data_IF_092480129140
#
_entry.id   IF_092480129140
#
_cell.length_a   1.000
_cell.length_b   1.000
_cell.length_c   1.000
_cell.angle_alpha   90.00
_cell.angle_beta   90.00
_cell.angle_gamma   90.00
#
_symmetry.space_group_name_H-M   'P 1'
#
loop_
_entity.id
_entity.type
_entity.pdbx_description
1 polymer ?
#
# COMPACT_ATOMS: atom_id res chain seq x y z
N UNK A 1 10.34 7.10 25.06
CA UNK A 1 10.46 7.31 23.68
C UNK A 1 11.72 7.95 23.02
N UNK A 2 12.20 7.95 22.34
CA UNK A 2 13.39 8.33 21.09
C UNK A 2 12.21 8.99 19.91
N UNK A 3 11.64 8.73 19.03
CA UNK A 3 11.19 8.84 18.29
C UNK A 3 10.23 10.03 17.99
N UNK A 4 10.72 10.68 17.01
CA UNK A 4 9.78 12.20 15.90
C UNK A 4 9.50 11.54 14.86
N UNK A 5 7.96 11.63 15.25
CA UNK A 5 7.17 11.42 14.36
C UNK A 5 6.66 12.41 13.32
N UNK A 6 7.06 12.16 11.68
CA UNK A 6 6.42 13.17 11.01
C UNK A 6 4.99 12.97 10.56
N UNK A 7 3.89 13.92 10.84
CA UNK A 7 2.38 14.04 10.56
C UNK A 7 1.89 14.76 9.43
N UNK A 8 2.13 14.71 8.44
CA UNK A 8 2.05 15.15 7.07
C UNK A 8 0.71 15.06 6.23
N UNK A 9 0.07 13.34 7.07
CA UNK A 9 -0.61 12.95 6.23
C UNK A 9 -2.22 13.19 7.25
N UNK A 10 -3.17 13.49 6.59
CA UNK A 10 -4.67 14.42 6.92
C UNK A 10 -4.86 13.39 8.36
N UNK A 11 -5.30 13.79 9.75
CA UNK A 11 -5.72 13.48 10.73
C UNK A 11 -7.36 12.91 10.68
N UNK A 12 -7.82 12.93 9.80
CA UNK A 12 -9.29 12.61 9.59
C UNK A 12 -9.47 11.17 8.72
N UNK A 13 -8.21 10.55 8.65
CA UNK A 13 -7.93 9.25 8.25
C UNK A 13 -7.49 8.75 9.21
N UNK A 14 -7.63 7.18 9.18
CA UNK A 14 -6.58 6.27 10.27
C UNK A 14 -5.06 6.48 10.13
N UNK A 15 -4.94 6.81 9.21
CA UNK A 15 -3.11 6.91 8.48
C UNK A 15 -2.63 8.11 9.48
N UNK A 16 -3.05 9.07 9.76
CA UNK A 16 -2.95 10.32 10.54
C UNK A 16 -3.12 10.17 12.27
N UNK A 17 -4.28 9.68 12.37
CA UNK A 17 -5.18 9.44 13.91
C UNK A 17 -4.69 8.30 14.56
N UNK A 18 -3.59 7.27 13.57
CA UNK A 18 -3.04 6.43 14.10
C UNK A 18 -1.61 7.09 14.58
N UNK A 19 -1.45 7.80 14.22
CA UNK A 19 0.35 8.41 14.78
C UNK A 19 -0.06 9.35 15.83
N UNK A 20 -1.48 9.96 15.94
CA UNK A 20 -1.61 10.11 17.60
C UNK A 20 -1.64 9.31 18.29
N UNK A 21 -2.42 8.52 18.48
CA UNK A 21 -2.69 7.02 19.45
C UNK A 21 -1.30 7.01 19.43
N UNK A 22 -0.15 6.29 18.16
CA UNK A 22 0.99 6.30 18.95
C UNK A 22 1.88 6.94 20.01
N UNK A 23 1.24 8.16 19.71
CA UNK A 23 2.34 8.97 20.91
C UNK A 23 1.70 8.69 22.06
N UNK A 24 0.33 8.86 22.29
CA UNK A 24 -0.43 8.70 23.59
C UNK A 24 -0.14 7.62 24.25
N UNK A 25 0.54 6.33 23.70
CA UNK A 25 0.77 4.88 24.09
C UNK A 25 2.23 5.22 24.41
N UNK A 26 2.97 5.31 23.22
CA UNK A 26 4.48 5.37 23.19
C UNK A 26 5.04 6.11 23.89
N UNK A 27 4.75 7.69 23.71
CA UNK A 27 5.24 8.81 23.85
C UNK A 27 5.89 9.61 23.26
N UNK A 28 5.89 8.86 21.69
CA UNK A 28 6.93 10.08 20.76
C UNK A 28 6.35 11.09 20.77
N UNK A 29 7.26 11.79 19.72
CA UNK A 29 7.03 13.68 19.87
C UNK A 29 6.53 13.18 18.36
N UNK A 30 5.57 14.39 17.83
CA UNK A 30 4.59 14.54 16.73
C UNK A 30 5.13 16.38 16.54
N UNK A 31 5.33 16.01 15.10
CA UNK A 31 5.13 17.31 14.27
C UNK A 31 4.22 17.45 13.43
N UNK A 32 3.12 17.94 13.39
CA UNK A 32 2.32 18.05 12.46
C UNK A 32 2.25 18.80 11.68
N UNK A 33 2.01 18.79 10.16
CA UNK A 33 1.86 19.95 9.10
C UNK A 33 0.52 20.28 8.76
N UNK A 34 0.38 21.01 8.64
CA UNK A 34 -1.50 21.58 8.16
C UNK A 34 -1.64 21.34 6.49
N UNK A 35 -0.46 21.01 5.84
CA UNK A 35 -0.66 20.54 4.21
C UNK A 35 0.75 20.08 4.16
N UNK A 36 0.99 18.78 3.35
CA UNK A 36 2.26 18.26 3.08
C UNK A 36 2.46 19.26 1.94
N UNK A 37 4.17 19.25 2.26
CA UNK A 37 4.89 20.22 1.17
C UNK A 37 6.54 19.36 1.23
N UNK A 38 6.81 18.61 0.39
CA UNK A 38 8.08 18.23 0.21
C UNK A 38 9.29 18.48 0.60
N UNK A 39 9.72 19.51 0.43
CA UNK A 39 10.59 20.96 0.62
C UNK A 39 10.82 20.85 2.04
N UNK A 40 9.49 21.05 2.97
CA UNK A 40 9.44 21.76 4.00
C UNK A 40 10.07 20.20 4.79
N UNK A 41 9.43 18.99 4.55
CA UNK A 41 9.22 17.53 5.05
C UNK A 41 10.78 17.00 4.66
N UNK A 42 12.00 17.33 3.64
CA UNK A 42 12.68 17.23 3.51
C UNK A 42 14.11 18.30 4.19
N UNK A 43 13.68 19.07 4.35
CA UNK A 43 14.48 19.75 5.48
C UNK A 43 14.39 19.40 6.75
N UNK A 44 13.28 18.93 7.18
CA UNK A 44 13.14 18.66 8.50
C UNK A 44 13.66 16.97 8.65
N UNK A 45 13.62 16.76 7.54
CA UNK A 45 14.35 14.89 7.84
C UNK A 45 15.69 15.50 7.35
N UNK A 46 16.34 16.10 6.90
CA UNK A 46 17.95 16.83 6.97
C UNK A 46 18.39 17.08 7.84
N UNK A 47 17.52 17.71 8.85
CA UNK A 47 18.18 18.74 10.20
C UNK A 47 17.55 17.95 11.17
N UNK A 48 17.48 16.78 11.18
CA UNK A 48 17.17 15.61 12.04
C UNK A 48 15.85 15.96 13.10
N UNK A 49 15.07 16.42 12.84
CA UNK A 49 13.46 17.01 13.08
C UNK A 49 12.49 15.72 13.19
N UNK A 50 12.80 14.84 12.89
CA UNK A 50 12.05 13.65 12.40
C UNK A 50 13.37 12.80 12.46
N UNK A 51 12.63 11.27 13.12
CA UNK A 51 13.03 10.19 12.82
C UNK A 51 12.21 8.57 12.05
N UNK A 52 11.04 9.28 12.10
CA UNK A 52 9.85 8.18 11.21
C UNK A 52 9.01 9.77 10.60
N UNK A 53 8.40 8.61 9.48
CA UNK A 53 7.31 9.45 8.74
C UNK A 53 6.30 8.49 8.37
N UNK A 54 5.11 8.96 8.19
CA UNK A 54 4.05 8.14 7.31
C UNK A 54 3.69 8.65 6.16
N UNK A 55 3.88 8.01 4.89
CA UNK A 55 3.87 8.36 3.57
C UNK A 55 2.51 7.52 2.75
N UNK A 56 2.24 8.02 2.03
CA UNK A 56 1.49 7.48 0.48
C UNK A 56 2.26 7.78 -0.75
N UNK A 57 1.85 6.56 -1.83
CA UNK A 57 3.02 6.54 -3.03
C UNK A 57 3.32 7.98 -3.28
N UNK A 58 2.10 8.65 -3.66
CA UNK A 58 2.42 10.24 -4.27
C UNK A 58 3.60 10.74 -3.44
N UNK A 59 3.62 11.19 -1.87
CA UNK A 59 4.12 11.78 -0.77
C UNK A 59 5.97 10.96 -1.42
N UNK A 60 5.70 9.97 -1.56
CA UNK A 60 6.72 9.26 -1.54
C UNK A 60 7.82 10.15 -2.75
N UNK A 61 6.82 9.46 -3.81
CA UNK A 61 7.48 9.94 -5.35
C UNK A 61 7.92 11.55 -5.39
N UNK A 62 7.32 12.17 -4.77
CA UNK A 62 7.30 13.69 -4.34
C UNK A 62 8.84 14.24 -3.46
N UNK A 63 8.68 13.25 -2.33
CA UNK A 63 9.89 13.35 -1.21
C UNK A 63 11.38 12.78 -2.50
N UNK A 64 10.92 11.64 -3.03
CA UNK A 64 12.15 11.14 -4.38
C UNK A 64 13.07 12.29 -4.93
N UNK A 65 11.75 12.82 -5.58
CA UNK A 65 11.71 14.10 -6.55
C UNK A 65 12.93 15.49 -5.91
N UNK A 66 13.20 15.50 -4.68
CA UNK A 66 13.39 17.00 -3.77
C UNK A 66 14.93 15.94 -3.04
N UNK A 67 14.68 14.72 -3.29
CA UNK A 67 15.83 13.70 -2.15
C UNK A 67 17.44 14.52 -2.31
N UNK A 68 18.07 15.37 -1.52
CA UNK A 68 19.13 15.71 -0.95
C UNK A 68 19.96 14.79 -1.51
N UNK A 69 21.55 15.67 -2.09
CA UNK A 69 22.31 14.86 -2.40
C UNK A 69 23.44 14.15 -1.00
N UNK A 70 23.29 15.11 0.06
CA UNK A 70 23.72 14.86 1.26
C UNK A 70 22.93 13.89 2.24
N UNK A 71 21.68 13.07 1.71
CA UNK A 71 20.94 12.07 2.36
C UNK A 71 20.17 12.97 3.33
N UNK A 72 19.04 12.28 4.19
CA UNK A 72 18.68 12.43 5.55
C UNK A 72 19.37 12.45 6.93
N UNK A 73 19.21 12.99 7.84
CA UNK A 73 20.07 12.48 8.76
C UNK A 73 20.33 11.22 9.30
N UNK A 74 21.46 11.34 10.01
CA UNK A 74 21.74 9.40 10.32
C UNK A 74 20.33 9.18 11.52
N UNK A 75 19.65 9.85 12.28
CA UNK A 75 18.67 9.81 13.17
C UNK A 75 17.48 9.53 12.18
N UNK A 76 16.91 9.66 11.21
CA UNK A 76 16.01 9.27 10.48
C UNK A 76 15.88 7.57 10.44
N UNK A 77 15.02 7.29 10.92
CA UNK A 77 15.19 5.17 10.90
C UNK A 77 13.82 4.86 9.73
N UNK A 78 12.95 5.97 9.31
CA UNK A 78 12.54 5.54 7.93
C UNK A 78 11.24 6.06 7.38
N UNK A 79 10.66 5.34 6.52
CA UNK A 79 9.33 5.50 6.05
C UNK A 79 8.11 4.72 6.20
N UNK A 80 7.31 5.06 6.88
CA UNK A 80 5.83 3.70 6.88
C UNK A 80 5.09 4.46 5.48
N UNK A 81 5.34 3.19 4.67
CA UNK A 81 4.46 3.65 3.47
C UNK A 81 3.27 2.65 3.44
N UNK A 82 2.11 3.21 2.91
CA UNK A 82 0.57 2.42 2.84
C UNK A 82 -0.03 3.79 1.91
N UNK A 83 -1.60 3.06 2.09
CA UNK A 83 -2.46 3.75 1.26
C UNK A 83 -2.70 3.00 -0.11
N UNK A 84 -1.73 2.19 -0.86
CA UNK A 84 -1.72 1.49 -1.73
C UNK A 84 -0.57 1.23 -2.09
N UNK A 85 -0.90 0.44 -3.53
CA UNK A 85 0.82 -0.32 -4.32
C UNK A 85 1.12 0.98 -4.94
N UNK A 86 2.89 0.71 -4.62
CA UNK A 86 4.08 1.60 -5.23
C UNK A 86 4.33 0.74 -6.30
N UNK A 87 5.22 1.53 -7.32
CA UNK A 87 5.73 1.05 -8.53
C UNK A 87 7.27 -0.04 -7.77
N UNK A 88 7.47 -0.67 -8.26
CA UNK A 88 8.84 -1.46 -7.42
C UNK A 88 9.91 -0.61 -7.93
N UNK A 89 10.19 -0.18 -8.81
CA UNK A 89 11.40 0.73 -9.39
C UNK A 89 11.33 2.24 -8.51
N UNK A 90 10.24 2.51 -7.83
CA UNK A 90 10.55 3.82 -6.68
C UNK A 90 11.06 2.75 -5.63
N UNK A 91 10.50 1.63 -5.14
CA UNK A 91 10.83 1.26 -4.01
C UNK A 91 12.45 0.87 -4.29
N UNK A 92 13.22 0.35 -5.48
CA UNK A 92 14.72 0.53 -5.82
C UNK A 92 15.19 2.11 -5.75
N UNK A 93 14.83 2.71 -6.36
CA UNK A 93 15.37 3.94 -6.18
C UNK A 93 15.08 4.26 -4.63
N UNK A 94 14.74 3.81 -3.57
CA UNK A 94 15.06 4.32 -2.02
C UNK A 94 16.25 3.72 -1.64
N UNK A 95 15.99 1.91 -2.32
CA UNK A 95 17.66 1.06 -1.41
C UNK A 95 18.67 2.01 -2.09
N UNK A 96 18.96 2.29 -3.51
CA UNK A 96 20.02 2.90 -4.00
C UNK A 96 20.53 4.22 -3.26
N UNK A 97 19.18 4.62 -2.80
CA UNK A 97 19.29 6.11 -2.03
C UNK A 97 19.31 5.91 -0.51
N UNK A 98 19.58 4.32 -0.21
CA UNK A 98 19.66 4.22 1.32
C UNK A 98 18.70 4.75 2.10
N UNK A 99 16.95 4.77 1.52
CA UNK A 99 15.88 5.66 1.89
C UNK A 99 15.19 4.31 3.31
N UNK A 100 15.58 4.08 4.32
CA UNK A 100 14.89 2.51 4.80
C UNK A 100 13.20 2.74 4.31
N UNK A 101 12.59 2.18 3.48
CA UNK A 101 10.81 1.83 3.48
C UNK A 101 10.43 1.10 3.76
N UNK A 102 9.46 0.73 4.72
CA UNK A 102 8.18 -0.12 5.36
C UNK A 102 7.08 -0.19 5.08
N UNK A 103 6.68 -0.63 3.55
CA UNK A 103 5.84 -1.25 2.89
C UNK A 103 4.62 -1.86 4.38
N UNK A 104 3.24 -1.21 4.76
CA UNK A 104 2.51 -1.95 5.31
C UNK A 104 0.82 -1.83 4.58
N UNK A 105 0.16 -2.51 4.88
CA UNK A 105 -1.25 -2.87 4.35
C UNK A 105 -2.50 -2.89 5.87
N UNK A 106 -3.18 -2.36 5.67
CA UNK A 106 -4.58 -1.94 6.46
C UNK A 106 -5.54 -0.73 5.86
N UNK A 107 -6.49 -0.88 6.55
CA UNK A 107 -7.39 -0.16 5.91
C UNK A 107 -8.60 0.60 7.33
N UNK A 108 -9.25 1.27 7.28
CA UNK A 108 -10.15 2.25 8.00
C UNK A 108 -10.67 0.69 9.25
N UNK A 109 -10.95 0.19 9.03
CA UNK A 109 -11.70 -1.24 8.93
C UNK A 109 -11.10 -1.76 10.67
N UNK A 110 -9.72 -2.06 9.92
CA UNK A 110 -8.47 -2.65 10.99
C UNK A 110 -7.77 -1.74 12.06
N UNK A 111 -8.20 -0.66 11.58
CA UNK A 111 -8.02 1.23 12.87
C UNK A 111 -6.53 0.74 12.63
N UNK A 112 -5.90 1.34 11.40
CA UNK A 112 -4.71 1.07 10.41
C UNK A 112 -3.94 -0.15 10.31
N UNK A 113 -2.85 -0.12 10.06
CA UNK A 113 -2.09 -1.20 9.68
C UNK A 113 -2.15 -2.49 10.20
N UNK A 114 -2.17 -3.63 10.00
CA UNK A 114 -2.43 -5.29 10.36
C UNK A 114 -1.07 -5.98 9.93
N UNK A 115 -0.42 -5.74 8.75
CA UNK A 115 0.86 -6.15 8.37
C UNK A 115 1.97 -5.29 7.86
N UNK A 116 2.72 -5.44 8.33
CA UNK A 116 3.77 -4.30 7.74
C UNK A 116 4.92 -5.57 7.78
N UNK A 117 5.84 -5.23 7.03
CA UNK A 117 7.17 -5.48 6.60
C UNK A 117 8.09 -4.82 7.36
N UNK A 118 9.25 -5.93 7.80
CA UNK A 118 10.45 -5.57 8.76
C UNK A 118 11.42 -4.61 8.00
N UNK A 119 12.37 -4.11 8.49
CA UNK A 119 13.23 -3.42 7.54
C UNK A 119 14.65 -4.19 7.29
N UNK A 120 14.67 -5.25 8.19
CA UNK A 120 15.73 -6.52 7.73
C UNK A 120 15.36 -7.53 6.30
N UNK A 121 14.31 -6.85 6.03
CA UNK A 121 13.46 -7.94 5.21
C UNK A 121 12.85 -7.27 3.87
N UNK A 122 13.08 -5.96 4.00
CA UNK A 122 12.77 -4.95 3.00
C UNK A 122 13.01 -5.07 1.28
N UNK A 123 15.08 -5.35 1.53
CA UNK A 123 15.35 -5.63 0.36
C UNK A 123 15.38 -7.68 -0.18
N UNK A 124 14.86 -8.04 1.00
CA UNK A 124 14.76 -9.70 0.14
C UNK A 124 13.08 -9.71 -0.22
N UNK A 125 12.06 -8.54 -0.04
CA UNK A 125 10.72 -9.59 -0.11
C UNK A 125 10.27 -7.34 -0.33
N UNK A 126 10.26 -7.51 -1.60
CA UNK A 126 10.43 -6.13 -2.73
C UNK A 126 9.17 -6.38 -3.39
N UNK A 127 8.14 -5.40 -2.98
CA UNK A 127 6.72 -5.79 -3.39
C UNK A 127 6.10 -6.34 -2.14
N UNK A 128 6.40 -7.03 -1.27
CA UNK A 128 5.37 -7.57 -0.39
C UNK A 128 5.02 -6.25 1.06
N UNK A 129 4.13 -6.48 0.95
CA UNK A 129 3.54 -5.51 2.29
C UNK A 129 4.04 -5.91 3.58
N UNK A 130 4.29 -7.18 3.86
CA UNK A 130 4.71 -7.96 4.65
C UNK A 130 4.41 -9.16 5.53
N UNK A 131 4.67 -9.28 6.78
CA UNK A 131 3.85 -10.24 7.70
C UNK A 131 2.46 -9.28 8.63
N UNK A 132 1.53 -10.45 8.95
CA UNK A 132 0.74 -10.09 9.99
C UNK A 132 1.59 -9.65 11.22
N UNK A 133 0.93 -8.41 12.26
CA UNK A 133 0.95 -7.85 12.94
C UNK A 133 0.66 -9.18 14.13
N UNK A 134 0.96 -9.33 15.25
CA UNK A 134 1.17 -9.68 16.64
C UNK A 134 -0.65 -9.92 16.52
N UNK A 135 -0.85 -11.21 16.69
CA UNK A 135 -2.66 -11.50 17.34
C UNK A 135 -3.57 -11.25 15.50
N UNK A 136 -2.71 -10.85 14.97
CA UNK A 136 -3.57 -11.10 13.26
C UNK A 136 -3.42 -12.28 12.38
N UNK A 137 -4.52 -12.34 12.13
CA UNK A 137 -4.84 -13.83 10.92
C UNK A 137 -5.39 -13.05 9.85
N UNK A 138 -4.32 -14.16 9.01
CA UNK A 138 -4.79 -13.87 7.27
C UNK A 138 -5.14 -15.24 6.94
N UNK A 139 -5.86 -15.02 5.82
CA UNK A 139 -6.10 -16.15 4.69
C UNK A 139 -6.91 -15.69 3.72
N UNK A 140 -6.05 -16.24 2.42
CA UNK A 140 -6.79 -15.83 1.14
C UNK A 140 -7.03 -17.19 1.35
N UNK A 141 -8.29 -16.35 -0.38
CA UNK A 141 -9.51 -17.60 -0.48
C UNK A 141 -9.69 -17.38 -1.90
N UNK A 142 -10.40 -18.17 -2.03
CA UNK A 142 -11.16 -18.27 -3.51
C UNK A 142 -13.05 -18.26 -3.79
N UNK A 143 -13.76 -17.87 -4.68
CA UNK A 143 -15.17 -17.19 -4.61
C UNK A 143 -15.79 -18.28 -4.40
N UNK A 144 -15.52 -19.11 -4.00
CA UNK A 144 -16.08 -20.20 -3.19
C UNK A 144 -16.01 -20.22 -1.07
N UNK A 145 -14.55 -19.56 -1.12
CA UNK A 145 -14.88 -19.24 0.04
C UNK A 145 -13.45 -20.25 0.89
N UNK A 146 -13.09 -21.55 -0.02
CA UNK A 146 -12.25 -21.88 0.48
C UNK A 146 -10.57 -21.28 0.19
N UNK A 147 -9.50 -21.78 0.96
CA UNK A 147 -8.30 -21.33 1.46
C UNK A 147 -7.71 -22.01 0.17
N UNK A 148 -6.78 -20.66 0.20
CA UNK A 148 -5.86 -20.89 -1.41
C UNK A 148 -4.23 -21.40 -0.95
N UNK A 149 -3.77 -21.94 -1.57
CA UNK A 149 -2.35 -22.61 -1.54
C UNK A 149 -1.57 -21.00 -1.61
N UNK A 150 -0.52 -21.59 -1.25
CA UNK A 150 0.81 -20.25 -1.39
C UNK A 150 0.73 -20.01 -3.08
N UNK A 151 1.29 -18.78 -3.22
CA UNK A 151 0.86 -17.87 -4.27
C UNK A 151 -0.33 -18.29 -5.26
N UNK A 152 -1.35 -18.62 -5.05
CA UNK A 152 -1.85 -18.46 -5.37
C UNK A 152 -3.41 -17.50 -5.03
N UNK A 153 -3.53 -16.30 -6.12
CA UNK A 153 -4.49 -14.70 -6.00
C UNK A 153 -5.67 -15.40 -5.46
N UNK A 154 -6.25 -14.75 -4.40
CA UNK A 154 -7.50 -15.12 -3.80
C UNK A 154 -7.97 -13.54 -2.95
N UNK A 155 -9.36 -13.52 -2.81
CA UNK A 155 -9.34 -12.81 -1.57
C UNK A 155 -9.23 -12.81 -0.02
N UNK A 156 -8.85 -11.64 0.75
CA UNK A 156 -7.94 -11.57 1.12
C UNK A 156 -8.65 -11.28 2.90
N UNK A 157 -8.86 -12.17 3.56
CA UNK A 157 -9.71 -12.52 4.90
C UNK A 157 -8.72 -12.03 5.64
N UNK A 158 -9.43 -10.86 7.04
CA UNK A 158 -8.44 -10.50 8.31
C UNK A 158 -9.55 -11.09 9.46
N UNK A 159 -8.95 -11.39 10.65
CA UNK A 159 -9.45 -11.70 11.38
C UNK A 159 -8.07 -11.26 13.13
N UNK A 160 -8.70 -10.70 13.66
CA UNK A 160 -7.63 -10.11 14.74
C UNK A 160 -8.35 -9.16 15.69
N UNK A 161 -7.96 -8.80 17.04
CA UNK A 161 -8.59 -7.79 17.50
C UNK A 161 -8.59 -6.61 16.93
N UNK A 162 -7.66 -5.79 16.03
CA UNK A 162 -7.64 -4.33 15.39
C UNK A 162 -9.35 -4.24 14.06
N UNK A 163 -9.65 -5.85 14.06
CA UNK A 163 -10.26 -5.75 12.87
C UNK A 163 -12.17 -5.32 13.62
N UNK A 164 -12.31 -4.52 13.30
CA UNK A 164 -13.75 -4.00 13.81
C UNK A 164 -14.93 -4.67 13.47
N UNK A 165 -15.49 -4.76 14.70
CA UNK A 165 -16.97 -5.87 14.49
C UNK A 165 -18.06 -5.33 13.49
N UNK A 166 -17.80 -4.74 12.57
CA UNK A 166 -19.15 -4.38 11.88
C UNK A 166 -19.20 -2.33 11.86
N UNK A 167 -19.61 -2.14 10.68
CA UNK A 167 -20.44 -1.13 10.43
C UNK A 167 -21.28 -0.24 11.29
N UNK A 168 -21.49 1.07 11.47
CA UNK A 168 -22.35 1.45 12.05
C UNK A 168 -23.77 1.13 11.63
N UNK A 169 -25.37 0.83 12.23
CA UNK A 169 -26.21 0.78 11.78
C UNK A 169 -26.60 -0.48 10.56
N UNK A 170 -25.70 -1.69 11.10
CA UNK A 170 -25.85 -3.21 10.11
C UNK A 170 -25.31 -2.85 8.97
N UNK A 171 -24.97 -1.89 8.54
CA UNK A 171 -24.89 -1.79 7.20
C UNK A 171 -23.28 -3.00 6.48
N UNK A 172 -23.67 -3.66 5.29
CA UNK A 172 -22.79 -4.67 5.00
C UNK A 172 -22.49 -5.33 5.80
N UNK A 173 -23.64 -6.20 6.19
CA UNK A 173 -23.52 -7.75 7.34
C UNK A 173 -22.36 -8.27 6.10
N UNK A 174 -22.68 -8.83 4.76
CA UNK A 174 -21.82 -10.17 4.29
C UNK A 174 -20.47 -9.30 4.24
N UNK A 175 -19.77 -8.31 4.67
CA UNK A 175 -18.39 -8.14 4.62
C UNK A 175 -17.54 -9.54 6.21
N UNK A 176 -18.49 -9.69 6.68
CA UNK A 176 -18.03 -10.47 8.09
C UNK A 176 -18.66 -12.15 7.51
N UNK A 177 -17.62 -13.08 7.42
CA UNK A 177 -18.23 -14.54 7.66
C UNK A 177 -18.81 -15.20 8.93
N UNK A 178 -19.68 -16.23 8.80
CA UNK A 178 -19.85 -16.76 10.53
C UNK A 178 -19.01 -17.10 11.35
N UNK A 179 -18.28 -17.44 10.65
CA UNK A 179 -16.60 -17.63 12.02
C UNK A 179 -15.82 -16.55 12.07
N UNK A 180 -16.66 -14.91 11.61
CA UNK A 180 -16.03 -13.69 11.89
C UNK A 180 -14.60 -13.19 11.30
N UNK A 181 -14.13 -13.63 10.00
CA UNK A 181 -13.42 -13.38 9.31
C UNK A 181 -14.33 -12.07 8.74
N UNK A 182 -13.38 -11.12 8.42
CA UNK A 182 -13.41 -10.16 7.56
C UNK A 182 -12.97 -10.01 6.21
N UNK A 183 -14.19 -9.85 5.07
CA UNK A 183 -13.96 -9.68 4.05
C UNK A 183 -12.94 -8.27 3.26
N UNK A 184 -11.79 -8.07 2.76
CA UNK A 184 -11.15 -6.87 2.48
C UNK A 184 -11.91 -6.55 1.74
N UNK A 185 -12.50 -7.02 0.13
CA UNK A 185 -12.44 -6.86 -1.18
C UNK A 185 -11.15 -6.55 -1.41
N UNK A 186 -10.07 -6.83 -1.34
CA UNK A 186 -8.63 -6.41 -1.50
C UNK A 186 -8.17 -8.33 -2.19
N UNK A 187 -7.62 -8.02 -2.95
CA UNK A 187 -6.96 -9.29 -3.51
C UNK A 187 -5.57 -9.27 -3.26
N UNK A 188 -4.84 -11.24 -3.47
CA UNK A 188 -3.76 -10.76 -3.08
C UNK A 188 -3.11 -12.26 -2.37
N UNK A 189 -2.10 -12.38 -2.22
CA UNK A 189 -1.75 -14.34 -2.18
C UNK A 189 -0.44 -14.07 -0.78
N UNK A 190 -0.47 -15.20 -0.33
CA UNK A 190 1.01 -15.26 0.46
C UNK A 190 2.30 -16.14 0.07
N UNK A 191 3.14 -16.08 0.76
CA UNK A 191 3.92 -16.61 -0.21
C UNK A 191 4.48 -17.38 1.05
N UNK A 192 5.39 -18.74 0.67
CA UNK A 192 5.97 -19.63 1.64
C UNK A 192 6.15 -19.42 3.22
N UNK A 193 6.41 -17.84 2.84
CA UNK A 193 6.87 -17.89 4.33
C UNK A 193 5.90 -16.62 5.22
N UNK A 194 4.88 -16.53 4.70
CA UNK A 194 3.50 -15.73 4.98
C UNK A 194 3.62 -14.24 4.72
N UNK A 195 4.35 -14.10 3.66
CA UNK A 195 4.42 -12.86 2.97
C UNK A 195 3.31 -12.41 2.64
N UNK A 196 2.66 -10.93 2.42
CA UNK A 196 1.60 -10.81 1.80
C UNK A 196 1.77 -9.91 0.58
N UNK A 197 1.40 -10.53 -0.24
CA UNK A 197 1.78 -9.42 -1.69
C UNK A 197 0.22 -9.39 -2.26
N UNK A 198 0.34 -7.66 -2.47
CA UNK A 198 -0.92 -7.00 -3.31
C UNK A 198 -1.64 -7.15 -4.50
N UNK A 199 -2.54 -7.33 -5.41
CA UNK A 199 -2.23 -7.63 -6.70
C UNK A 199 -3.59 -6.31 -7.08
N UNK A 200 -4.76 -6.67 -6.70
CA UNK A 200 -5.50 -5.93 -7.19
C UNK A 200 -6.70 -5.33 -5.60
N UNK A 201 -7.60 -4.54 -6.47
CA UNK A 201 -9.11 -4.90 -5.82
C UNK A 201 -10.30 -5.59 -6.50
N UNK A 202 -10.98 -6.84 -5.75
CA UNK A 202 -12.10 -7.49 -6.22
C UNK A 202 -12.75 -6.34 -7.50
N UNK A 203 -13.53 -5.29 -6.71
CA UNK A 203 -13.97 -4.54 -7.52
C UNK A 203 -13.59 -3.64 -8.48
N UNK A 204 -12.22 -4.02 -8.93
CA UNK A 204 -11.85 -3.58 -10.09
C UNK A 204 -11.28 -4.86 -11.01
N UNK A 205 -11.04 -6.17 -10.63
CA UNK A 205 -10.91 -7.25 -11.51
C UNK A 205 -11.66 -7.41 -12.72
N UNK A 206 -11.24 -7.02 -14.15
CA UNK A 206 -11.60 -7.22 -15.49
C UNK A 206 -11.84 -8.54 -15.62
N UNK A 207 -13.00 -8.93 -16.12
CA UNK A 207 -13.07 -10.44 -16.34
C UNK A 207 -13.38 -10.59 -17.63
N UNK A 208 -12.38 -10.93 -18.47
CA UNK A 208 -12.69 -10.95 -20.15
C UNK A 208 -12.55 -12.14 -20.92
N UNK A 209 -13.51 -13.24 -21.18
CA UNK A 209 -13.71 -14.13 -21.69
C UNK A 209 -13.39 -15.30 -20.89
N UNK A 210 -13.50 -15.11 -19.48
CA UNK A 210 -13.63 -15.93 -18.85
C UNK A 210 -12.15 -15.98 -18.07
N UNK A 211 -11.38 -15.04 -18.33
CA UNK A 211 -9.59 -15.05 -18.10
C UNK A 211 -9.91 -13.69 -16.91
N UNK A 212 -9.30 -13.78 -15.41
CA UNK A 212 -8.78 -12.41 -14.55
C UNK A 212 -8.14 -11.96 -15.13
N UNK A 213 -8.81 -10.56 -15.67
CA UNK A 213 -6.98 -9.41 -15.13
C UNK A 213 -7.46 -8.05 -14.53
N UNK A 214 -6.26 -8.39 -13.95
CA UNK A 214 -6.31 -7.47 -12.97
C UNK A 214 -5.49 -6.20 -13.42
N UNK A 215 -5.79 -5.23 -12.82
CA UNK A 215 -5.79 -3.91 -13.81
C UNK A 215 -3.98 -3.32 -13.01
N UNK A 216 -4.06 -3.42 -11.96
CA UNK A 216 -2.69 -3.16 -11.31
C UNK A 216 -1.44 -3.63 -12.13
N UNK A 217 -1.11 -4.91 -12.66
CA UNK A 217 -0.51 -5.81 -13.07
C UNK A 217 -0.11 -4.87 -14.48
N UNK A 218 -1.52 -4.53 -15.64
CA UNK A 218 -1.37 -3.81 -16.30
C UNK A 218 -0.20 -2.72 -16.39
N UNK A 219 -1.41 -1.54 -15.39
CA UNK A 219 -0.26 -0.46 -14.80
C UNK A 219 1.09 -0.26 -14.87
N UNK A 220 1.58 -2.09 -14.17
CA UNK A 220 2.90 -1.25 -13.16
C UNK A 220 3.77 -1.74 -15.15
N UNK A 221 3.73 -2.77 -15.57
CA UNK A 221 4.13 -2.92 -16.94
C UNK A 221 3.99 -1.60 -18.04
N UNK A 222 2.76 -1.11 -17.86
CA UNK A 222 2.75 0.40 -18.89
C UNK A 222 3.53 1.56 -18.15
N UNK A 223 3.73 1.41 -17.28
CA UNK A 223 4.30 2.68 -16.15
C UNK A 223 6.05 2.04 -16.24
N UNK A 224 6.38 0.91 -16.95
CA UNK A 224 7.97 0.48 -17.06
C UNK A 224 8.28 1.06 -18.00
N UNK A 225 7.74 1.42 -19.00
CA UNK A 225 8.02 2.15 -20.82
C UNK A 225 8.20 3.12 -20.35
N UNK A 226 9.49 3.85 -21.15
CA UNK A 226 10.02 4.36 -21.61
C UNK A 226 9.08 5.76 -21.78
N UNK A 227 9.09 7.06 -20.99
CA UNK A 227 8.17 8.20 -21.56
C UNK A 227 6.45 7.98 -21.33
N UNK A 228 5.94 6.72 -20.37
CA UNK A 228 4.94 6.66 -19.62
C UNK A 228 5.20 7.24 -18.26
N UNK A 229 4.30 8.75 -17.92
CA UNK A 229 3.97 8.98 -17.03
C UNK A 229 3.56 8.16 -15.79
N UNK A 230 2.09 8.36 -16.17
CA UNK A 230 1.03 7.39 -15.52
C UNK A 230 -0.39 6.66 -16.22
N UNK A 231 -0.34 5.37 -16.06
CA UNK A 231 -1.41 4.34 -16.27
C UNK A 231 -2.60 4.39 -15.65
N UNK A 232 -3.88 4.27 -16.44
CA UNK A 232 -5.18 3.85 -15.57
C UNK A 232 -5.19 2.30 -16.38
N UNK A 233 -5.91 1.21 -15.80
CA UNK A 233 -6.65 0.17 -16.24
C UNK A 233 -7.69 0.52 -16.15
N UNK A 234 -8.96 0.32 -17.18
CA UNK A 234 -10.25 -0.08 -16.34
C UNK A 234 -10.96 -0.90 -17.53
N UNK A 235 -11.92 -2.07 -17.00
CA UNK A 235 -12.43 -2.54 -17.71
C UNK A 235 -13.95 -2.04 -18.82
N UNK A 236 -13.91 -2.25 -19.87
CA UNK A 236 -15.08 -1.70 -21.16
C UNK A 236 -15.94 -3.16 -21.76
N UNK A 237 -17.42 -2.89 -21.39
CA UNK A 237 -18.33 -3.54 -21.89
C UNK A 237 -17.53 -4.32 -23.38
N UNK A 238 -18.05 -4.85 -23.50
CA UNK A 238 -17.57 -6.15 -24.49
C UNK A 238 -18.64 -6.91 -25.07
N UNK A 239 -19.47 -6.86 -26.27
CA UNK A 239 -19.99 -8.06 -26.81
C UNK A 239 -19.60 -9.44 -26.98
N UNK A 240 -18.45 -9.53 -27.01
CA UNK A 240 -17.88 -11.18 -27.23
C UNK A 240 -16.77 -11.58 -26.00
N UNK A 241 -16.36 -10.53 -25.29
CA UNK A 241 -15.77 -11.08 -24.09
C UNK A 241 -16.15 -10.72 -22.55
N UNK A 242 -17.42 -10.31 -22.83
CA UNK A 242 -17.84 -9.38 -21.28
C UNK A 242 -17.41 -7.98 -21.33
N UNK A 243 -15.72 -8.37 -20.44
CA UNK A 243 -15.40 -7.29 -20.69
C UNK A 243 -14.42 -7.09 -21.55
N UNK A 244 -13.33 -5.59 -21.64
CA UNK A 244 -12.02 -5.84 -22.43
C UNK A 244 -11.11 -4.59 -21.44
N UNK A 245 -9.70 -5.02 -21.26
CA UNK A 245 -9.34 -4.11 -20.65
C UNK A 245 -8.84 -2.65 -21.64
N UNK A 246 -8.84 -1.78 -21.18
CA UNK A 246 -8.17 -0.23 -21.85
C UNK A 246 -7.72 0.78 -20.85
N UNK A 247 -6.38 0.82 -21.73
CA UNK A 247 -5.67 1.51 -20.91
C UNK A 247 -5.50 3.34 -21.22
N UNK A 248 -5.74 3.95 -19.93
CA UNK A 248 -5.11 5.47 -20.17
C UNK A 248 -4.02 5.48 -19.73
N UNK A 249 -3.27 6.60 -20.55
CA UNK A 249 -1.80 6.18 -20.03
C UNK A 249 -1.42 8.07 -20.53
N UNK A 250 -0.56 8.87 -19.48
CA UNK A 250 -0.51 10.05 -19.68
C UNK A 250 1.30 10.02 -20.00
N UNK A 251 1.99 10.48 -21.52
CA UNK A 251 3.02 10.24 -21.77
C UNK A 251 3.53 11.71 -22.47
N UNK A 252 5.38 11.88 -22.29
CA UNK A 252 5.35 12.46 -22.58
C UNK A 252 6.18 12.79 -23.67
N UNK A 253 5.81 11.69 -24.55
CA UNK A 253 5.79 12.06 -26.45
C UNK A 253 5.10 10.90 -26.71
N UNK A 254 5.08 10.87 -28.03
CA UNK A 254 3.86 10.49 -28.81
C UNK A 254 4.73 8.93 -28.75
N UNK A 255 3.22 7.97 -28.22
CA UNK A 255 3.25 6.61 -27.65
C UNK A 255 2.61 5.41 -29.31
N UNK A 256 3.31 4.85 -30.03
CA UNK A 256 2.64 4.33 -30.81
C UNK A 256 2.28 2.43 -30.45
N UNK A 257 1.32 2.32 -31.35
CA UNK A 257 1.06 0.36 -30.99
C UNK A 257 1.97 -0.40 -31.35
N UNK A 258 3.17 0.04 -31.71
CA UNK A 258 4.59 -0.81 -31.85
C UNK A 258 4.98 -0.83 -30.73
N UNK A 259 5.09 0.02 -29.58
CA UNK A 259 5.72 0.12 -28.47
C UNK A 259 4.90 -0.17 -27.34
#
# INVERSE_FOLDING_TARGET
>A
AEDFWLCAVPLFHISGLSIVFRQLVLGCSIRLYDKFDEQQVTQDLQEGRGTVISVVATMLQQLLSVYPEAGYSVSFKGMLLGGGPIAPDKLAQCEEKGIPVIQSYGMTETCSQVVALKFEDAALKIGSAGQPLKDMQIKIVDELGQEQPEKQVGEILLKGPNVVSGYLNQRQPEKWTADGWFKTGDMGYLDAQGYLYLVSRLSELIISGGENIYPTEVEQVLQAITGIKAAAVVGEPDAQWGAVPVAYVISDQEITLAQ
#
